data_IF_998209290928
#
_entry.id   IF_998209290928
#
_cell.length_a   1.000
_cell.length_b   1.000
_cell.length_c   1.000
_cell.angle_alpha   90.00
_cell.angle_beta   90.00
_cell.angle_gamma   90.00
#
_symmetry.space_group_name_H-M   'P 1'
#
loop_
_entity.id
_entity.type
_entity.pdbx_description
1 polymer ?
#
# COMPACT_ATOMS: atom_id res chain seq x y z
N UNK A 1 -41.98 1.13 23.99
CA UNK A 1 -39.93 0.31 23.38
C UNK A 1 -39.71 0.63 24.58
N UNK A 2 -38.82 -0.41 24.89
CA UNK A 2 -37.93 -0.88 26.46
C UNK A 2 -36.73 0.56 25.56
N UNK A 3 -35.95 1.44 26.56
CA UNK A 3 -34.94 1.96 26.25
C UNK A 3 -34.15 1.46 26.29
N UNK A 4 -33.46 2.23 24.92
CA UNK A 4 -32.41 1.72 23.92
C UNK A 4 -30.45 1.05 25.03
N UNK A 5 -31.11 2.31 26.40
CA UNK A 5 -30.50 1.64 27.86
C UNK A 5 -30.53 0.30 28.59
N UNK A 6 -31.55 -0.54 28.23
CA UNK A 6 -31.49 -1.83 28.81
C UNK A 6 -31.44 -2.95 27.51
N UNK A 7 -30.95 -2.55 26.62
CA UNK A 7 -30.14 -3.86 25.32
C UNK A 7 -29.21 -4.38 26.06
N UNK A 8 -28.94 -5.74 26.08
CA UNK A 8 -27.52 -6.37 26.66
C UNK A 8 -26.63 -6.13 25.28
N UNK A 9 -25.40 -5.77 26.12
CA UNK A 9 -24.42 -5.96 25.12
C UNK A 9 -24.18 -6.31 23.95
N UNK A 10 -24.48 -7.95 23.49
CA UNK A 10 -24.70 -8.46 22.12
C UNK A 10 -25.66 -8.44 21.00
N UNK A 11 -26.79 -7.52 21.74
CA UNK A 11 -27.70 -6.92 20.65
C UNK A 11 -27.37 -5.82 20.65
N UNK A 12 -26.58 -5.02 21.07
CA UNK A 12 -25.98 -3.57 20.74
C UNK A 12 -24.42 -3.84 19.71
N UNK A 13 -24.16 -4.68 20.05
CA UNK A 13 -23.09 -5.03 18.78
C UNK A 13 -23.43 -5.84 17.86
N UNK A 14 -24.67 -6.89 17.80
CA UNK A 14 -25.52 -7.05 16.18
C UNK A 14 -25.76 -5.83 15.52
N UNK A 15 -26.76 -4.78 16.34
CA UNK A 15 -26.89 -3.73 15.55
C UNK A 15 -26.01 -2.93 14.86
N UNK A 16 -24.86 -3.03 15.38
CA UNK A 16 -23.58 -1.99 14.99
C UNK A 16 -23.03 -2.45 13.70
N UNK A 17 -23.54 -4.32 13.34
CA UNK A 17 -22.54 -5.11 12.60
C UNK A 17 -22.79 -4.72 11.07
N UNK A 18 -21.73 -4.37 10.44
CA UNK A 18 -21.63 -3.34 9.28
C UNK A 18 -22.04 -2.05 9.09
N UNK A 19 -22.34 -1.32 10.05
CA UNK A 19 -22.59 0.20 10.40
C UNK A 19 -21.03 0.97 9.73
N UNK A 20 -21.45 1.96 9.52
CA UNK A 20 -20.02 2.96 9.08
C UNK A 20 -19.35 3.10 9.96
N UNK A 21 -18.10 3.57 10.05
CA UNK A 21 -17.54 4.19 10.82
C UNK A 21 -17.98 5.27 11.99
N UNK A 22 -18.75 6.22 11.30
CA UNK A 22 -19.05 7.40 11.54
C UNK A 22 -20.50 7.14 12.35
N UNK A 23 -21.33 6.15 11.83
CA UNK A 23 -22.68 6.06 12.57
C UNK A 23 -21.87 5.46 14.32
N UNK A 24 -20.97 4.22 14.17
CA UNK A 24 -20.63 3.69 14.97
C UNK A 24 -19.56 4.92 16.38
N UNK A 25 -19.18 5.84 15.63
CA UNK A 25 -18.72 7.13 16.36
C UNK A 25 -19.91 7.64 16.88
N UNK A 26 -20.81 8.00 15.93
CA UNK A 26 -22.00 8.81 16.51
C UNK A 26 -22.90 8.11 17.40
N UNK A 27 -23.01 6.64 17.51
CA UNK A 27 -23.83 6.21 18.55
C UNK A 27 -22.82 6.34 19.92
N UNK A 28 -21.72 6.05 19.78
CA UNK A 28 -20.93 6.13 21.15
C UNK A 28 -20.47 7.07 21.84
N UNK A 29 -20.92 8.48 20.92
CA UNK A 29 -21.01 9.71 21.65
C UNK A 29 -22.15 9.80 22.33
N UNK A 30 -23.35 9.17 21.67
CA UNK A 30 -24.83 9.25 22.70
C UNK A 30 -25.08 9.51 24.05
N UNK A 31 -23.95 8.01 24.91
CA UNK A 31 -24.02 7.84 26.27
C UNK A 31 -22.67 7.49 26.61
N UNK A 32 -22.50 7.27 27.85
CA UNK A 32 -21.31 6.73 28.78
C UNK A 32 -21.22 5.43 28.16
N UNK A 33 -22.78 4.59 28.66
CA UNK A 33 -22.53 3.30 28.86
C UNK A 33 -21.95 2.65 26.16
N UNK A 34 -23.07 3.45 25.82
CA UNK A 34 -22.59 2.99 24.83
C UNK A 34 -21.21 3.39 24.21
N UNK A 35 -20.36 4.37 24.61
CA UNK A 35 -19.02 4.73 24.29
C UNK A 35 -18.05 3.87 24.93
N UNK A 36 -18.43 3.57 26.51
CA UNK A 36 -17.99 2.72 27.09
C UNK A 36 -17.88 0.71 26.45
N UNK A 37 -19.09 0.60 25.45
CA UNK A 37 -19.29 -0.41 24.72
C UNK A 37 -18.04 -0.41 23.30
N UNK A 38 -17.94 0.39 22.55
CA UNK A 38 -17.86 1.00 21.62
C UNK A 38 -15.77 1.38 21.60
N UNK A 39 -15.83 1.64 23.08
CA UNK A 39 -14.41 1.87 23.25
C UNK A 39 -13.54 0.40 23.53
N UNK A 40 -14.33 -0.15 24.01
CA UNK A 40 -13.52 -1.65 24.91
C UNK A 40 -13.82 -2.77 23.77
N UNK A 41 -14.64 -2.94 23.01
CA UNK A 41 -15.07 -4.06 21.85
C UNK A 41 -14.72 -3.86 20.56
N UNK A 42 -13.36 -4.27 20.45
CA UNK A 42 -12.72 -4.43 18.99
C UNK A 42 -13.64 -4.75 17.70
N UNK A 43 -14.52 -6.13 18.09
CA UNK A 43 -15.62 -7.00 17.09
C UNK A 43 -16.13 -5.50 16.63
N UNK A 44 -16.50 -4.36 17.30
CA UNK A 44 -17.07 -3.47 16.52
C UNK A 44 -16.70 -2.91 15.21
N UNK A 45 -15.50 -2.25 15.52
CA UNK A 45 -14.93 -1.88 14.10
C UNK A 45 -14.21 -2.71 13.28
N UNK A 46 -13.81 -4.38 13.45
CA UNK A 46 -13.78 -4.93 12.88
C UNK A 46 -14.63 -5.70 11.93
N UNK A 47 -15.60 -5.13 12.64
CA UNK A 47 -16.84 -5.05 11.63
C UNK A 47 -17.60 -4.23 11.16
N UNK A 48 -17.24 -3.28 10.99
CA UNK A 48 -17.49 -1.59 10.47
C UNK A 48 -17.53 -2.05 8.59
N UNK A 49 -18.73 -1.41 8.02
CA UNK A 49 -18.08 -1.87 6.81
C UNK A 49 -17.38 -1.12 5.86
N UNK A 50 -16.82 -0.11 6.18
CA UNK A 50 -15.50 1.01 5.88
C UNK A 50 -14.65 0.50 7.22
N UNK A 51 -14.15 -0.41 7.69
CA UNK A 51 -13.16 -0.60 8.28
C UNK A 51 -11.71 -0.57 7.88
N UNK A 52 -11.67 -0.61 6.57
CA UNK A 52 -10.00 -0.20 5.99
C UNK A 52 -9.77 1.01 5.96
N UNK A 53 -10.60 1.83 6.21
CA UNK A 53 -10.34 3.26 5.80
C UNK A 53 -10.12 4.03 7.83
N UNK A 54 -9.76 2.51 8.52
CA UNK A 54 -8.75 3.23 9.85
C UNK A 54 -7.62 2.86 9.82
N UNK A 55 -7.29 4.36 9.78
CA UNK A 55 -5.78 4.84 9.84
C UNK A 55 -4.84 4.57 10.73
N UNK A 56 -4.72 3.13 11.02
CA UNK A 56 -4.53 1.91 12.12
C UNK A 56 -2.86 2.78 12.37
N UNK A 57 -1.93 2.77 13.65
CA UNK A 57 -0.52 2.60 13.65
C UNK A 57 0.12 2.08 13.14
N UNK A 58 1.26 2.41 12.60
CA UNK A 58 2.87 1.61 12.06
C UNK A 58 2.84 -0.11 12.66
N UNK A 59 3.07 -0.37 12.23
CA UNK A 59 3.17 -2.58 12.33
C UNK A 59 1.62 -2.42 12.94
N UNK A 60 0.79 -1.93 13.42
CA UNK A 60 0.01 -2.75 13.90
C UNK A 60 -1.26 -2.63 12.85
N UNK A 61 -2.28 -4.28 12.38
CA UNK A 61 -3.43 -4.34 12.47
C UNK A 61 -4.50 -4.53 13.44
N UNK A 62 -5.61 -4.61 12.62
CA UNK A 62 -7.08 -4.03 13.48
C UNK A 62 -7.15 -5.41 14.46
N UNK A 63 -6.60 -6.29 14.33
CA UNK A 63 -6.48 -7.56 15.34
C UNK A 63 -5.75 -7.17 16.56
N UNK A 64 -4.17 -6.19 16.50
CA UNK A 64 -3.12 -6.24 17.14
C UNK A 64 -2.66 -5.04 17.46
N UNK A 65 -3.50 -3.70 17.00
CA UNK A 65 -3.55 -2.49 17.65
C UNK A 65 -4.23 -2.70 19.66
N UNK A 66 -3.73 -1.99 19.78
CA UNK A 66 -4.63 -1.92 21.57
C UNK A 66 -5.72 -1.12 21.04
N UNK A 67 -6.53 -1.70 22.01
CA UNK A 67 -8.47 -2.17 21.93
C UNK A 67 -8.98 -0.44 21.91
N UNK A 68 -8.40 0.17 23.09
CA UNK A 68 -8.81 1.74 23.53
C UNK A 68 -8.17 2.63 22.58
N UNK A 69 -7.27 2.49 21.73
CA UNK A 69 -7.29 3.74 20.34
C UNK A 69 -7.82 3.40 19.41
N UNK A 70 -9.05 2.39 19.51
CA UNK A 70 -9.77 1.98 17.94
C UNK A 70 -10.89 3.25 17.93
N UNK A 71 -11.38 3.56 18.83
CA UNK A 71 -12.36 4.64 19.12
C UNK A 71 -11.54 6.36 18.74
N UNK A 72 -10.48 6.48 19.63
CA UNK A 72 -9.57 7.53 18.46
C UNK A 72 -8.87 7.75 17.22
N UNK A 73 -8.74 6.51 17.11
CA UNK A 73 -8.47 5.86 15.61
C UNK A 73 -9.36 6.47 14.53
N UNK A 74 -10.94 5.58 14.43
CA UNK A 74 -12.38 5.70 13.95
C UNK A 74 -12.33 7.54 14.51
N UNK A 75 -12.25 8.61 15.43
CA UNK A 75 -12.54 9.69 15.08
C UNK A 75 -11.44 10.33 14.22
N UNK A 76 -10.60 9.74 14.30
CA UNK A 76 -9.35 10.28 12.88
C UNK A 76 -9.82 9.78 11.36
N UNK A 77 -10.34 8.88 11.39
CA UNK A 77 -11.02 8.42 9.83
C UNK A 77 -11.77 9.29 9.96
N UNK A 78 -12.86 9.33 10.67
CA UNK A 78 -13.94 10.54 10.48
C UNK A 78 -13.70 11.80 9.93
N UNK A 79 -12.73 12.32 10.95
CA UNK A 79 -12.04 14.08 10.12
C UNK A 79 -11.67 13.59 9.09
N UNK A 80 -10.36 12.97 8.30
CA UNK A 80 -10.13 12.28 7.29
C UNK A 80 -11.24 12.91 6.30
N UNK A 81 -12.21 12.09 5.97
CA UNK A 81 -13.20 11.81 5.47
C UNK A 81 -14.27 13.24 5.38
N UNK A 82 -14.16 13.55 6.22
CA UNK A 82 -14.62 14.94 6.51
C UNK A 82 -13.80 16.37 5.65
N UNK A 83 -12.80 16.00 5.87
CA UNK A 83 -11.78 17.12 5.10
C UNK A 83 -11.67 16.72 3.39
N UNK A 84 -11.86 15.61 3.60
CA UNK A 84 -11.92 14.98 1.80
C UNK A 84 -13.29 15.61 0.71
N UNK A 85 -13.93 15.70 1.72
CA UNK A 85 -15.27 16.73 1.57
C UNK A 85 -15.20 17.45 0.95
N UNK A 86 -14.48 18.30 1.48
CA UNK A 86 -14.26 19.99 1.34
C UNK A 86 -13.80 20.14 -0.31
N UNK A 87 -14.39 21.33 -1.15
CA UNK A 87 -13.90 21.72 -2.52
C UNK A 87 -12.24 21.89 -2.76
N UNK A 88 -12.06 22.31 -1.42
CA UNK A 88 -10.23 22.11 -1.49
C UNK A 88 -10.03 21.69 -0.32
N UNK A 89 -8.92 20.74 -0.32
CA UNK A 89 -8.44 20.04 1.04
C UNK A 89 -7.35 20.99 1.29
N UNK A 90 -7.22 21.35 3.43
CA UNK A 90 -6.34 21.74 3.10
C UNK A 90 -5.44 21.12 4.36
N UNK A 91 -4.23 21.04 4.18
CA UNK A 91 -3.84 20.36 5.16
C UNK A 91 -3.76 20.97 6.68
N UNK A 92 -3.38 20.09 7.59
CA UNK A 92 -3.59 21.04 9.08
C UNK A 92 -2.22 20.20 9.62
N UNK A 93 -1.44 19.42 8.83
CA UNK A 93 0.33 19.54 8.86
C UNK A 93 1.05 19.25 7.63
N UNK A 94 1.82 20.05 7.52
CA UNK A 94 3.05 19.67 6.77
C UNK A 94 4.48 19.09 7.38
N UNK A 95 5.11 18.64 6.39
CA UNK A 95 6.33 18.26 6.92
C UNK A 95 7.33 17.64 5.96
N UNK A 96 7.92 18.22 5.70
CA UNK A 96 9.56 18.37 4.30
C UNK A 96 9.79 16.37 5.10
N UNK A 97 10.25 15.68 4.15
CA UNK A 97 10.68 13.73 4.10
C UNK A 97 12.03 14.22 3.66
N UNK A 98 12.69 14.14 5.09
CA UNK A 98 14.39 14.19 4.95
C UNK A 98 14.67 15.12 4.80
N UNK A 99 16.61 15.55 5.37
CA UNK A 99 17.22 16.51 4.76
C UNK A 99 17.94 16.28 3.48
N UNK A 100 18.31 17.64 2.25
CA UNK A 100 18.76 17.16 0.90
C UNK A 100 20.17 16.92 1.46
N UNK A 101 20.79 15.94 0.91
CA UNK A 101 22.13 16.18 0.44
C UNK A 101 22.92 17.39 -0.29
N UNK A 102 22.59 18.68 0.60
CA UNK A 102 22.97 19.84 0.28
C UNK A 102 24.17 19.99 -1.01
N UNK A 103 25.16 19.13 -0.38
CA UNK A 103 26.35 18.85 -1.04
C UNK A 103 25.91 18.55 -2.62
N UNK A 104 25.07 17.50 -2.71
CA UNK A 104 25.41 16.44 -3.77
C UNK A 104 23.82 16.86 -4.24
N UNK A 105 22.79 17.78 -3.96
CA UNK A 105 21.67 17.61 -4.56
C UNK A 105 21.01 16.03 -4.72
N UNK A 106 21.23 15.06 -4.31
CA UNK A 106 20.66 13.74 -4.09
C UNK A 106 19.62 13.52 -3.56
N UNK A 107 18.32 13.01 -3.64
CA UNK A 107 17.50 13.23 -2.42
C UNK A 107 17.98 11.64 -1.99
N UNK A 108 17.89 10.71 -1.02
CA UNK A 108 18.24 9.68 -0.80
C UNK A 108 17.06 9.17 -0.91
N UNK A 109 16.63 7.78 -1.27
CA UNK A 109 15.90 6.71 -1.66
C UNK A 109 15.42 6.64 0.08
N UNK A 110 13.88 6.91 -0.25
CA UNK A 110 13.07 7.11 1.03
C UNK A 110 11.65 6.12 0.46
N UNK A 111 11.81 5.24 1.92
CA UNK A 111 10.85 4.31 1.85
C UNK A 111 9.36 4.83 2.94
N UNK A 112 8.31 5.03 2.68
CA UNK A 112 7.44 5.06 3.57
C UNK A 112 7.21 3.83 4.34
N UNK A 113 6.59 4.31 5.91
CA UNK A 113 6.87 2.73 6.43
C UNK A 113 4.66 2.82 6.39
N UNK A 114 3.64 1.65 6.37
CA UNK A 114 2.67 1.61 6.59
C UNK A 114 2.49 2.01 8.30
N UNK A 115 1.38 2.67 7.70
CA UNK A 115 0.98 3.66 9.13
C UNK A 115 1.13 5.17 8.97
N UNK A 116 1.80 5.57 8.01
CA UNK A 116 2.11 6.90 7.84
C UNK A 116 2.69 7.87 8.88
N UNK A 117 2.92 7.38 9.70
CA UNK A 117 3.77 7.76 10.66
C UNK A 117 5.36 8.34 10.09
N UNK A 118 6.04 6.89 9.94
CA UNK A 118 7.52 6.64 10.01
C UNK A 118 7.82 6.90 8.56
N UNK A 119 9.28 7.18 7.87
CA UNK A 119 9.16 6.96 6.86
C UNK A 119 10.78 6.86 6.83
N UNK A 120 11.49 5.21 6.35
CA UNK A 120 12.95 4.93 6.58
C UNK A 120 13.53 5.64 4.99
N UNK A 121 14.90 6.13 5.52
CA UNK A 121 15.49 6.42 4.54
C UNK A 121 17.29 6.27 4.39
N UNK A 122 18.03 6.46 3.75
CA UNK A 122 19.24 5.90 3.79
C UNK A 122 20.19 6.96 3.90
N UNK A 123 21.22 6.65 4.47
CA UNK A 123 22.35 7.57 4.66
C UNK A 123 24.01 7.06 4.61
N UNK A 124 24.86 7.92 4.55
CA UNK A 124 26.16 7.28 4.35
C UNK A 124 26.35 6.91 5.57
N UNK A 125 25.96 7.22 6.89
CA UNK A 125 26.02 6.11 8.12
C UNK A 125 24.90 4.87 8.01
N UNK A 126 24.23 4.81 7.16
CA UNK A 126 23.39 3.62 7.62
C UNK A 126 21.86 4.13 7.26
N UNK A 127 20.87 3.69 7.87
CA UNK A 127 19.31 2.94 7.89
C UNK A 127 19.13 4.36 9.05
N UNK A 128 18.25 5.02 8.80
CA UNK A 128 17.29 6.03 9.25
C UNK A 128 15.94 6.27 9.53
N UNK A 129 15.22 6.84 10.57
CA UNK A 129 13.94 6.93 10.56
C UNK A 129 13.43 7.94 10.52
N UNK A 130 12.18 9.14 10.47
CA UNK A 130 12.28 10.19 10.48
C UNK A 130 10.80 10.23 10.68
N UNK A 131 10.16 10.58 12.15
CA UNK A 131 8.96 10.65 12.39
C UNK A 131 8.15 12.06 11.99
N UNK A 132 7.36 11.56 11.34
CA UNK A 132 6.48 13.05 10.65
C UNK A 132 5.13 13.44 11.39
N UNK A 133 5.65 12.66 12.73
CA UNK A 133 4.26 13.26 14.01
C UNK A 133 5.43 14.44 14.91
N UNK A 134 6.56 14.50 14.36
CA UNK A 134 7.29 15.51 15.44
C UNK A 134 7.86 16.83 14.31
N UNK A 135 7.35 17.98 15.16
CA UNK A 135 8.40 19.31 14.58
C UNK A 135 8.59 20.44 15.26
N UNK A 136 10.33 21.11 15.38
CA UNK A 136 10.81 20.59 14.41
C UNK A 136 11.65 19.14 13.75
N UNK A 137 12.13 19.15 12.89
CA UNK A 137 13.15 17.76 12.29
C UNK A 137 14.39 17.50 12.95
N UNK A 138 14.20 17.17 14.43
CA UNK A 138 15.19 17.40 15.48
C UNK A 138 16.21 15.78 15.54
N UNK A 139 15.90 14.68 15.11
CA UNK A 139 16.13 13.77 15.94
C UNK A 139 16.08 12.25 15.08
N UNK A 140 16.65 12.08 13.42
CA UNK A 140 16.39 10.60 13.06
C UNK A 140 16.99 9.76 13.63
N UNK A 141 16.47 8.25 14.10
CA UNK A 141 17.20 7.09 14.29
C UNK A 141 17.74 6.23 14.14
N UNK A 142 19.23 6.29 13.92
CA UNK A 142 19.92 5.03 13.42
C UNK A 142 20.12 4.01 14.00
N UNK A 143 19.53 2.79 12.63
CA UNK A 143 19.04 1.16 13.09
C UNK A 143 20.26 0.58 12.86
N UNK A 144 20.73 0.65 11.66
CA UNK A 144 22.00 -0.13 11.29
C UNK A 144 23.21 0.21 10.53
N UNK A 145 24.25 -0.06 10.23
CA UNK A 145 25.64 0.76 9.37
C UNK A 145 25.30 -0.58 8.09
N UNK A 146 24.76 0.36 7.03
CA UNK A 146 24.41 -0.59 6.15
C UNK A 146 23.73 0.38 5.06
N UNK A 147 24.00 -0.09 3.27
CA UNK A 147 23.22 1.25 2.41
C UNK A 147 21.62 0.39 1.99
N UNK A 148 20.78 0.63 1.99
CA UNK A 148 19.39 0.48 1.36
C UNK A 148 19.86 0.20 0.12
N UNK A 149 19.30 -0.77 -0.18
CA UNK A 149 18.61 -1.16 -1.65
C UNK A 149 17.23 -1.38 -1.98
N UNK A 150 16.63 -1.06 -2.60
CA UNK A 150 14.59 -1.46 -3.46
C UNK A 150 14.72 -2.31 -2.04
N UNK A 151 13.82 -1.79 -1.10
CA UNK A 151 13.34 -2.69 -0.20
C UNK A 151 11.22 -3.08 -0.52
N UNK A 152 11.37 -3.69 -0.03
CA UNK A 152 9.80 -3.92 0.26
C UNK A 152 9.74 -4.49 1.50
N UNK A 153 8.59 -3.82 2.27
CA UNK A 153 7.61 -3.51 3.42
C UNK A 153 6.23 -4.08 3.53
N UNK A 154 6.28 -4.43 5.02
CA UNK A 154 4.74 -5.00 4.91
C UNK A 154 4.53 -5.02 6.42
N UNK A 155 3.25 -4.89 6.93
CA UNK A 155 2.99 -4.86 8.28
C UNK A 155 3.08 -6.59 8.77
N UNK A 156 2.92 -6.92 9.93
CA UNK A 156 2.71 -7.94 10.47
C UNK A 156 1.80 -7.79 11.63
N UNK A 157 2.01 -6.30 12.03
CA UNK A 157 1.30 -7.04 13.70
C UNK A 157 2.02 -6.69 14.72
N UNK A 158 1.01 -5.94 16.13
CA UNK A 158 2.07 -5.79 17.37
C UNK A 158 2.71 -4.87 16.95
N UNK A 159 2.86 -3.59 16.41
CA UNK A 159 3.98 -2.40 16.03
C UNK A 159 5.23 -3.42 14.96
N UNK A 160 4.96 -4.01 14.62
CA UNK A 160 6.03 -5.35 13.87
C UNK A 160 5.63 -5.10 11.89
N UNK A 161 6.66 -3.87 11.73
CA UNK A 161 6.92 -3.69 10.21
C UNK A 161 8.00 -4.68 9.80
N UNK A 162 7.94 -5.51 8.68
CA UNK A 162 8.27 -6.59 8.19
C UNK A 162 9.24 -6.00 6.92
N UNK A 163 10.71 -5.56 6.88
CA UNK A 163 11.44 -5.06 5.94
C UNK A 163 12.50 -6.76 5.25
N UNK A 164 12.25 -6.64 3.99
CA UNK A 164 13.15 -7.52 3.03
C UNK A 164 14.56 -6.29 2.54
N UNK A 165 15.74 -6.93 2.45
CA UNK A 165 16.63 -5.44 2.36
C UNK A 165 17.70 -6.79 1.65
N UNK A 166 18.28 -6.18 0.92
CA UNK A 166 19.76 -7.11 0.43
C UNK A 166 21.03 -6.55 0.73
N UNK A 167 21.60 -6.98 2.34
CA UNK A 167 22.81 -6.59 2.17
C UNK A 167 23.97 -6.37 1.87
N UNK A 168 24.54 -5.47 1.46
CA UNK A 168 25.14 -5.54 0.92
C UNK A 168 26.83 -5.02 1.75
N UNK A 169 27.58 -5.88 2.11
CA UNK A 169 29.07 -5.50 2.92
C UNK A 169 30.30 -4.51 2.06
N UNK A 170 30.13 -4.89 1.21
CA UNK A 170 30.77 -4.15 0.10
C UNK A 170 30.67 -2.63 -0.65
N UNK A 171 31.39 -1.79 -0.52
CA UNK A 171 31.38 -0.19 -0.36
C UNK A 171 31.15 0.32 -2.07
N UNK A 172 31.51 -0.84 -2.86
CA UNK A 172 30.97 -0.66 -4.45
C UNK A 172 30.58 -2.42 -5.18
N UNK A 173 29.57 -2.75 -5.47
CA UNK A 173 28.68 -3.90 -6.45
C UNK A 173 28.28 -3.11 -7.30
N UNK A 174 28.93 -3.66 -8.50
CA UNK A 174 27.93 -3.72 -9.91
C UNK A 174 27.23 -5.23 -9.81
N UNK A 175 27.27 -6.00 -9.09
CA UNK A 175 26.42 -7.14 -8.66
C UNK A 175 26.48 -7.24 -7.25
N UNK A 176 25.01 -7.26 -7.01
CA UNK A 176 24.89 -8.23 -5.36
C UNK A 176 24.57 -9.72 -5.81
N UNK A 177 25.53 -10.83 -4.90
CA UNK A 177 24.72 -12.33 -5.89
C UNK A 177 23.97 -12.96 -5.01
N UNK A 178 22.70 -13.73 -6.13
CA UNK A 178 21.76 -13.88 -5.63
C UNK A 178 21.45 -14.87 -3.82
N UNK A 179 20.98 -14.16 -3.54
CA UNK A 179 20.11 -14.91 -2.14
C UNK A 179 21.40 -13.92 -0.98
N UNK A 180 21.53 -12.67 -1.23
CA UNK A 180 21.98 -11.65 0.21
C UNK A 180 20.47 -11.17 0.40
N UNK A 181 19.52 -11.65 0.51
CA UNK A 181 18.84 -10.39 0.85
C UNK A 181 18.50 -11.20 2.50
N UNK A 182 17.98 -10.21 3.48
CA UNK A 182 17.28 -10.33 4.50
C UNK A 182 16.23 -10.27 5.02
N UNK A 183 15.61 -10.76 5.70
CA UNK A 183 14.22 -10.16 6.29
C UNK A 183 14.68 -9.83 7.91
N UNK A 184 14.39 -8.53 8.12
CA UNK A 184 14.17 -7.65 9.37
C UNK A 184 12.92 -7.21 9.65
N UNK A 185 12.24 -7.40 10.67
CA UNK A 185 11.46 -7.61 11.89
C UNK A 185 11.95 -6.07 12.60
N UNK A 186 10.86 -4.81 12.23
CA UNK A 186 11.37 -3.37 13.03
C UNK A 186 10.25 -3.50 13.63
N UNK A 187 10.12 -3.37 15.29
CA UNK A 187 9.07 -2.77 16.16
C UNK A 187 9.31 -1.11 16.02
N UNK A 188 7.96 -0.54 15.69
CA UNK A 188 7.77 0.51 16.09
C UNK A 188 6.15 0.54 17.54
N UNK A 189 6.99 1.28 18.69
CA UNK A 189 6.26 1.27 19.73
C UNK A 189 4.70 2.40 19.48
N UNK A 190 4.13 1.91 19.77
CA UNK A 190 2.71 2.95 20.02
C UNK A 190 2.76 3.96 20.87
N UNK A 191 2.50 5.55 20.73
CA UNK A 191 2.45 6.06 21.89
C UNK A 191 0.74 5.65 22.79
N UNK A 192 1.48 4.70 24.04
CA UNK A 192 0.11 4.94 25.10
C UNK A 192 0.59 6.34 25.73
N UNK A 193 -0.60 7.23 25.43
CA UNK A 193 -1.17 8.17 26.33
C UNK A 193 -0.71 8.15 27.59
N UNK A 194 -0.34 6.62 28.32
CA UNK A 194 0.06 6.84 29.85
C UNK A 194 1.70 6.76 30.32
N UNK A 195 2.19 6.64 29.36
CA UNK A 195 3.84 6.00 29.76
C UNK A 195 4.26 7.03 28.02
N UNK A 196 4.50 8.26 28.92
CA UNK A 196 5.85 9.17 27.44
C UNK A 196 6.78 9.29 27.62
N UNK A 197 7.30 8.47 28.68
CA UNK A 197 8.86 8.13 29.16
C UNK A 197 9.85 7.24 28.64
N UNK A 198 9.21 6.27 27.48
CA UNK A 198 9.82 5.28 27.21
C UNK A 198 10.56 5.86 25.37
N UNK A 199 11.75 5.34 25.09
CA UNK A 199 12.36 5.54 24.01
C UNK A 199 11.72 5.36 22.80
N UNK A 200 10.88 5.85 21.93
CA UNK A 200 9.96 5.70 21.10
C UNK A 200 10.56 5.08 19.33
N UNK A 201 11.86 5.19 19.35
CA UNK A 201 12.85 4.84 18.63
C UNK A 201 12.58 3.53 18.16
N UNK A 202 11.96 3.46 16.76
CA UNK A 202 12.09 1.97 16.03
C UNK A 202 13.52 1.25 16.92
N UNK A 203 13.33 -0.22 16.93
CA UNK A 203 14.18 -0.67 17.34
C UNK A 203 13.82 -2.39 16.36
N UNK A 204 15.23 -2.97 15.65
CA UNK A 204 15.10 -4.23 15.72
C UNK A 204 14.50 -5.20 16.67
N UNK A 205 13.38 -5.90 15.88
CA UNK A 205 12.84 -7.05 17.07
C UNK A 205 13.67 -8.07 17.00
N UNK A 206 14.16 -8.99 15.90
CA UNK A 206 14.87 -9.99 15.56
C UNK A 206 16.11 -9.99 14.88
N UNK A 207 16.86 -11.24 14.92
CA UNK A 207 18.17 -11.07 14.27
C UNK A 207 17.54 -11.37 12.94
N UNK A 208 18.09 -10.45 12.04
CA UNK A 208 17.94 -10.86 10.97
C UNK A 208 17.93 -11.97 10.12
N UNK A 209 17.32 -12.84 8.80
CA UNK A 209 17.12 -14.01 8.97
C UNK A 209 17.21 -14.05 7.49
N UNK A 210 18.39 -14.70 7.02
CA UNK A 210 18.60 -14.57 5.42
C UNK A 210 17.40 -15.08 4.54
N UNK A 211 17.18 -15.21 3.71
CA UNK A 211 16.43 -15.51 2.82
C UNK A 211 16.57 -15.99 1.15
N UNK A 212 17.49 -17.38 1.20
CA UNK A 212 18.14 -17.80 0.30
C UNK A 212 17.43 -17.79 -1.38
N UNK A 213 17.98 -16.91 -2.50
CA UNK A 213 17.02 -17.45 -3.60
C UNK A 213 16.24 -16.12 -4.09
N UNK A 214 15.42 -15.28 -3.42
CA UNK A 214 14.91 -14.33 -3.45
C UNK A 214 16.04 -13.11 -3.39
N UNK A 215 15.97 -12.29 -4.29
CA UNK A 215 16.58 -11.19 -4.69
C UNK A 215 16.05 -10.03 -4.03
N UNK A 216 16.60 -8.89 -2.87
CA UNK A 216 15.77 -8.02 -2.12
C UNK A 216 14.72 -6.62 -3.07
N UNK A 217 15.41 -6.58 -4.21
CA UNK A 217 15.03 -5.63 -5.20
C UNK A 217 13.63 -5.86 -6.14
N UNK A 218 13.66 -7.76 -6.01
CA UNK A 218 12.63 -8.08 -6.71
C UNK A 218 11.67 -8.62 -5.85
N UNK A 219 11.60 -8.52 -4.61
CA UNK A 219 10.38 -8.28 -3.83
C UNK A 219 9.67 -7.28 -4.06
N UNK A 220 8.41 -8.19 -4.30
CA UNK A 220 6.96 -7.35 -5.09
C UNK A 220 5.79 -7.17 -3.99
N UNK A 221 5.58 -8.01 -2.96
CA UNK A 221 4.91 -7.76 -1.54
C UNK A 221 5.20 -8.43 -0.41
N UNK A 222 4.15 -7.67 0.76
CA UNK A 222 4.65 -8.68 2.24
C UNK A 222 3.35 -8.76 2.87
N UNK A 223 2.97 -9.97 2.89
CA UNK A 223 1.62 -10.15 3.77
C UNK A 223 1.66 -10.90 4.95
N UNK A 224 1.91 -10.44 6.78
CA UNK A 224 2.48 -11.51 7.84
C UNK A 224 3.79 -11.96 7.63
N UNK A 225 3.59 -13.83 7.87
CA UNK A 225 5.02 -14.46 7.50
C UNK A 225 5.43 -14.45 6.20
N UNK A 226 4.17 -14.02 4.96
CA UNK A 226 4.51 -14.46 3.42
C UNK A 226 4.94 -13.26 2.79
N UNK A 227 6.12 -13.53 2.01
CA UNK A 227 6.90 -12.95 0.78
C UNK A 227 7.18 -13.12 -0.35
N UNK A 228 6.10 -12.27 -1.37
CA UNK A 228 6.17 -12.44 -2.54
C UNK A 228 7.64 -11.51 -3.71
N UNK A 229 8.06 -12.56 -3.82
CA UNK A 229 9.38 -12.22 -5.18
C UNK A 229 9.10 -12.16 -6.58
N UNK A 230 9.42 -11.77 -7.89
CA UNK A 230 9.33 -12.11 -8.93
C UNK A 230 10.87 -12.37 -9.17
N UNK A 231 10.73 -13.48 -10.43
CA UNK A 231 12.13 -14.24 -10.43
C UNK A 231 13.16 -13.48 -11.79
N UNK A 232 13.99 -13.00 -11.35
CA UNK A 232 15.04 -12.03 -12.04
C UNK A 232 15.25 -12.47 -13.41
N UNK A 233 15.68 -13.56 -13.66
CA UNK A 233 16.23 -14.20 -14.86
C UNK A 233 15.14 -14.31 -16.12
N UNK A 234 14.33 -14.72 -15.97
CA UNK A 234 13.20 -14.66 -16.89
C UNK A 234 11.90 -13.97 -16.39
N UNK A 235 11.30 -13.82 -15.38
CA UNK A 235 10.09 -12.46 -14.77
C UNK A 235 9.05 -13.76 -15.30
N UNK A 236 8.71 -15.16 -15.42
CA UNK A 236 7.64 -15.96 -15.62
C UNK A 236 7.74 -16.67 -15.08
N UNK A 237 8.19 -16.50 -13.75
CA UNK A 237 7.83 -17.53 -12.07
C UNK A 237 7.95 -16.31 -10.88
N UNK A 238 7.02 -17.14 -10.06
CA UNK A 238 7.19 -16.50 -8.58
C UNK A 238 7.79 -16.89 -7.37
N UNK A 239 8.57 -16.62 -6.98
CA UNK A 239 8.49 -17.08 -5.24
C UNK A 239 7.46 -16.65 -4.15
N UNK A 240 6.83 -17.84 -3.77
CA UNK A 240 6.10 -17.39 -2.40
C UNK A 240 6.71 -17.81 -1.20
N UNK A 241 7.46 -17.40 0.01
CA UNK A 241 8.23 -17.75 0.70
C UNK A 241 7.13 -17.65 2.02
N UNK A 242 7.59 -18.18 3.04
CA UNK A 242 6.94 -18.19 4.33
C UNK A 242 8.25 -18.27 5.58
N UNK A 243 8.22 -17.04 5.97
CA UNK A 243 9.77 -16.77 6.59
C UNK A 243 9.40 -17.64 7.98
N UNK A 244 8.27 -18.15 8.82
CA UNK A 244 8.20 -18.37 9.67
C UNK A 244 8.06 -19.64 9.74
N UNK A 245 7.48 -20.57 9.08
CA UNK A 245 7.72 -21.90 7.96
C UNK A 245 9.37 -22.49 7.96
N UNK A 246 10.22 -21.09 7.29
CA UNK A 246 11.23 -21.41 6.37
C UNK A 246 10.95 -22.59 5.12
N UNK A 247 9.91 -22.29 4.71
CA UNK A 247 9.51 -22.82 3.68
C UNK A 247 9.40 -21.75 2.39
N UNK A 248 9.67 -22.73 1.01
CA UNK A 248 9.34 -21.64 -0.22
C UNK A 248 8.84 -22.31 -1.06
N UNK A 249 7.70 -21.70 -2.11
CA UNK A 249 7.19 -22.08 -3.52
C UNK A 249 7.82 -21.36 -4.49
N UNK A 250 7.90 -21.70 -5.83
CA UNK A 250 8.53 -21.36 -6.69
C UNK A 250 7.09 -22.09 -7.77
N UNK A 251 6.52 -20.90 -8.07
CA UNK A 251 5.64 -20.96 -8.81
C UNK A 251 5.22 -20.31 -10.17
N UNK A 252 5.09 -21.18 -11.02
CA UNK A 252 5.51 -21.60 -12.31
C UNK A 252 3.86 -21.70 -13.13
N UNK A 253 3.69 -20.92 -14.18
CA UNK A 253 2.23 -20.55 -14.43
C UNK A 253 1.58 -21.63 -15.67
N UNK A 254 0.54 -22.16 -15.87
CA UNK A 254 0.01 -23.08 -16.64
C UNK A 254 -1.33 -22.13 -17.27
N UNK A 255 -1.99 -22.57 -18.41
CA UNK A 255 -3.62 -22.46 -18.58
C UNK A 255 -3.70 -20.80 -19.14
N UNK A 256 -3.00 -20.10 -19.52
CA UNK A 256 -2.66 -19.34 -20.46
C UNK A 256 -2.88 -19.54 -21.82
N UNK A 257 -2.67 -18.81 -22.86
CA UNK A 257 -2.78 -19.10 -24.26
C UNK A 257 -1.68 -18.85 -24.65
N UNK A 258 -0.65 -17.81 -24.36
CA UNK A 258 0.54 -17.39 -24.78
C UNK A 258 1.65 -17.53 -24.51
N UNK A 259 2.54 -17.55 -25.38
CA UNK A 259 3.70 -18.35 -25.51
C UNK A 259 4.80 -18.13 -25.04
N UNK A 260 4.73 -16.35 -24.09
CA UNK A 260 5.66 -16.12 -23.49
C UNK A 260 4.95 -14.98 -22.65
N UNK A 261 5.04 -14.50 -21.41
CA UNK A 261 4.64 -13.49 -20.77
C UNK A 261 5.60 -13.14 -19.80
N UNK A 262 5.64 -11.88 -19.18
CA UNK A 262 6.44 -11.21 -18.21
C UNK A 262 5.43 -10.83 -16.96
N UNK A 263 5.87 -10.94 -15.86
CA UNK A 263 5.41 -10.73 -14.47
C UNK A 263 6.32 -9.24 -14.49
N UNK A 264 5.36 -7.92 -14.15
CA UNK A 264 5.68 -6.94 -14.15
C UNK A 264 5.72 -6.75 -12.42
N UNK A 265 4.20 -6.99 -11.89
CA UNK A 265 4.27 -6.63 -10.32
C UNK A 265 3.38 -7.92 -9.70
N UNK A 266 3.67 -8.29 -8.86
CA UNK A 266 2.57 -9.21 -7.65
C UNK A 266 2.72 -9.00 -6.50
N UNK A 267 1.55 -9.00 -6.10
CA UNK A 267 0.83 -8.48 -4.81
C UNK A 267 -0.23 -9.43 -4.33
N UNK A 268 -0.22 -9.68 -3.04
CA UNK A 268 -1.73 -10.39 -2.40
C UNK A 268 -2.51 -9.20 -2.07
N UNK A 269 -3.69 -10.09 -2.53
CA UNK A 269 -5.04 -9.26 -1.85
C UNK A 269 -5.64 -10.00 -0.60
N UNK A 270 -5.18 -9.24 0.15
CA UNK A 270 -5.54 -9.98 2.08
C UNK A 270 -6.72 -10.09 2.64
N UNK A 271 -7.69 -9.22 2.18
CA UNK A 271 -9.26 -9.50 2.07
C UNK A 271 -9.85 -10.57 1.35
N UNK A 272 -9.37 -11.22 0.35
CA UNK A 272 -9.42 -12.01 -0.33
C UNK A 272 -8.40 -13.57 -0.26
N UNK A 273 -7.73 -13.55 0.13
CA UNK A 273 -6.11 -14.58 0.29
C UNK A 273 -5.95 -15.08 -1.33
N UNK A 274 -5.82 -13.98 -2.24
CA UNK A 274 -5.70 -14.25 -3.55
C UNK A 274 -3.99 -13.42 -3.91
N UNK A 275 -3.32 -13.75 -4.77
CA UNK A 275 -2.34 -13.23 -5.39
C UNK A 275 -2.92 -12.86 -6.62
N UNK A 276 -2.72 -11.15 -6.58
CA UNK A 276 -2.93 -10.53 -8.32
C UNK A 276 -1.43 -10.69 -9.34
N UNK A 277 -1.39 -10.75 -10.12
CA UNK A 277 -0.02 -10.40 -10.88
C UNK A 277 -0.72 -9.09 -12.54
N UNK A 278 0.46 -8.32 -12.70
CA UNK A 278 0.38 -7.79 -14.00
C UNK A 278 1.04 -8.63 -15.04
N UNK A 279 0.93 -8.50 -15.90
CA UNK A 279 1.14 -9.23 -16.84
C UNK A 279 1.59 -8.47 -18.11
N UNK A 280 2.89 -8.51 -18.80
CA UNK A 280 3.22 -7.69 -20.17
C UNK A 280 3.11 -9.40 -21.06
N UNK A 281 2.31 -8.92 -21.90
CA UNK A 281 2.60 -9.96 -23.27
C UNK A 281 2.77 -9.71 -24.60
N UNK A 282 3.18 -10.33 -25.24
CA UNK A 282 3.78 -10.31 -26.40
C UNK A 282 2.05 -9.63 -27.01
N UNK A 283 2.34 -8.61 -28.24
CA UNK A 283 1.21 -8.68 -29.19
C UNK A 283 0.82 -9.29 -30.39
N UNK A 284 -0.37 -9.33 -30.39
CA UNK A 284 -0.50 -10.48 -31.41
C UNK A 284 -0.39 -10.34 -33.01
N UNK A 285 0.07 -8.79 -33.30
CA UNK A 285 -0.29 -7.93 -34.68
C UNK A 285 1.50 -7.92 -34.82
N UNK A 286 2.82 -8.07 -34.70
CA UNK A 286 4.07 -8.06 -34.32
C UNK A 286 4.69 -6.85 -34.83
N UNK A 287 3.99 -5.69 -34.06
CA UNK A 287 4.17 -4.47 -33.72
C UNK A 287 5.11 -4.57 -32.11
N UNK A 288 5.62 -3.38 -32.28
CA UNK A 288 6.46 -2.92 -30.72
C UNK A 288 6.00 -2.62 -29.27
N UNK A 289 4.55 -3.13 -29.78
CA UNK A 289 3.25 -2.77 -28.38
C UNK A 289 3.17 -4.23 -27.94
N UNK A 290 2.81 -3.81 -26.38
CA UNK A 290 2.91 -5.04 -25.54
C UNK A 290 1.27 -4.66 -24.90
N UNK A 291 0.55 -5.90 -24.80
CA UNK A 291 -0.77 -6.20 -24.40
C UNK A 291 -0.87 -6.29 -22.94
N UNK A 292 -1.21 -5.86 -22.14
CA UNK A 292 -0.97 -5.69 -20.40
C UNK A 292 -2.22 -6.95 -20.12
N UNK A 293 -1.91 -7.46 -19.24
CA UNK A 293 -3.09 -8.45 -18.29
C UNK A 293 -3.10 -8.53 -17.15
N UNK A 294 -4.16 -8.76 -15.85
CA UNK A 294 -4.32 -9.04 -14.82
C UNK A 294 -4.53 -10.57 -14.57
N UNK A 295 -3.86 -11.05 -13.55
CA UNK A 295 -4.10 -12.64 -13.55
C UNK A 295 -4.56 -12.71 -12.01
N UNK A 296 -5.38 -13.49 -11.39
CA UNK A 296 -5.75 -13.48 -10.24
C UNK A 296 -5.67 -15.36 -9.52
N UNK A 297 -5.11 -15.74 -8.83
CA UNK A 297 -4.80 -17.15 -8.00
C UNK A 297 -5.11 -16.99 -6.70
N UNK A 298 -5.87 -17.81 -6.35
CA UNK A 298 -5.66 -18.47 -4.77
C UNK A 298 -4.32 -18.17 -4.09
N UNK A 299 -3.90 -18.09 -2.96
CA UNK A 299 -2.31 -17.86 -1.80
C UNK A 299 -2.33 -19.96 -2.50
N UNK A 300 -1.22 -19.49 -3.02
CA UNK A 300 -0.89 -21.46 -2.46
C UNK A 300 -0.64 -21.70 -0.88
N UNK A 301 -1.08 -23.21 -0.06
CA UNK A 301 -0.58 -23.80 0.81
C UNK A 301 0.77 -23.90 0.68
N UNK A 302 1.37 -23.32 1.44
CA UNK A 302 2.58 -23.51 1.75
C UNK A 302 2.98 -24.97 3.24
N UNK A 303 3.60 -25.34 2.44
CA UNK A 303 4.06 -27.20 3.35
C UNK A 303 4.63 -26.18 4.98
N UNK A 304 4.13 -26.81 6.03
CA UNK A 304 4.41 -26.75 7.30
C UNK A 304 5.22 -27.70 7.38
N UNK A 305 6.52 -27.77 7.81
CA UNK A 305 7.67 -28.58 7.79
C UNK A 305 7.69 -28.86 9.30
N UNK A 306 7.04 -30.86 9.08
CA UNK A 306 6.85 -31.94 9.98
C UNK A 306 7.85 -31.42 11.08
N UNK A 307 7.04 -31.46 12.57
CA UNK A 307 7.89 -30.79 14.02
C UNK A 307 8.79 -32.07 14.13
N UNK A 308 9.12 -32.93 13.70
CA UNK A 308 10.31 -33.56 13.95
C UNK A 308 11.01 -33.32 12.92
N UNK A 309 11.22 -32.48 12.14
CA UNK A 309 12.00 -32.61 11.02
C UNK A 309 13.11 -30.92 11.40
N UNK A 310 12.32 -29.94 12.15
CA UNK A 310 12.34 -28.79 12.44
C UNK A 310 13.57 -28.28 13.33
N UNK A 311 14.18 -29.13 13.69
CA UNK A 311 15.31 -29.08 14.93
C UNK A 311 16.79 -28.42 15.04
N UNK A 312 17.06 -28.44 13.34
CA UNK A 312 18.56 -28.25 12.73
C UNK A 312 18.70 -27.69 12.12
N UNK A 313 17.71 -27.49 10.87
CA UNK A 313 18.42 -26.83 9.57
C UNK A 313 18.50 -25.59 9.61
N UNK A 314 19.30 -24.33 9.24
CA UNK A 314 18.71 -22.75 9.25
C UNK A 314 18.44 -22.46 8.06
N UNK A 315 18.01 -23.45 6.66
CA UNK A 315 18.25 -23.72 5.24
C UNK A 315 16.61 -23.50 5.21
N UNK A 316 16.23 -22.74 4.24
CA UNK A 316 15.02 -22.47 3.97
C UNK A 316 14.42 -24.05 2.55
N UNK A 317 13.47 -24.52 2.63
CA UNK A 317 13.14 -25.57 1.78
C UNK A 317 12.28 -25.16 1.25
N UNK A 318 12.87 -25.43 -0.47
CA UNK A 318 12.35 -24.56 -1.50
C UNK A 318 11.59 -26.03 -2.51
N UNK A 319 10.58 -25.74 -2.80
CA UNK A 319 9.63 -26.90 -3.97
C UNK A 319 8.63 -25.97 -4.99
N UNK A 320 8.84 -26.78 -6.09
CA UNK A 320 8.56 -26.29 -7.30
C UNK A 320 6.39 -26.34 -7.34
N UNK A 321 6.25 -25.37 -7.24
CA UNK A 321 4.49 -25.63 -8.14
C UNK A 321 4.31 -25.15 -9.20
N UNK A 322 3.04 -25.88 -10.08
CA UNK A 322 2.71 -25.40 -11.11
C UNK A 322 1.47 -24.76 -10.51
N UNK A 323 1.17 -23.16 -11.01
CA UNK A 323 -0.24 -22.92 -10.32
C UNK A 323 -1.09 -22.32 -12.13
N UNK A 324 -2.77 -22.72 -12.06
CA UNK A 324 -2.99 -23.29 -13.39
C UNK A 324 -4.25 -21.94 -13.31
N UNK A 325 -3.52 -21.15 -13.99
CA UNK A 325 -4.72 -19.63 -14.24
C UNK A 325 -5.97 -20.15 -14.82
N UNK A 326 -6.76 -20.01 -14.16
CA UNK A 326 -8.21 -20.01 -14.80
C UNK A 326 -8.46 -18.52 -15.56
N UNK A 327 -9.54 -19.13 -16.82
CA UNK A 327 -9.91 -18.24 -17.94
C UNK A 327 -10.47 -17.36 -17.39
N UNK A 328 -11.53 -17.40 -16.19
CA UNK A 328 -12.32 -16.23 -15.31
C UNK A 328 -11.20 -15.67 -14.90
N UNK A 329 -10.26 -16.54 -14.19
CA UNK A 329 -9.45 -15.29 -13.70
C UNK A 329 -8.26 -14.51 -14.14
N UNK A 330 -8.33 -14.20 -15.52
CA UNK A 330 -8.00 -13.17 -16.67
C UNK A 330 -8.77 -12.30 -16.70
N UNK A 331 -7.95 -10.99 -17.44
CA UNK A 331 -8.35 -9.70 -18.07
C UNK A 331 -7.57 -8.99 -18.55
N UNK A 332 -7.75 -9.22 -20.12
CA UNK A 332 -6.61 -8.23 -20.88
C UNK A 332 -6.68 -6.86 -21.35
N UNK A 333 -6.23 -6.32 -20.96
CA UNK A 333 -6.20 -4.90 -20.62
C UNK A 333 -6.84 -4.03 -22.42
N UNK A 334 -7.68 -3.81 -22.40
CA UNK A 334 -8.06 -3.65 -23.86
C UNK A 334 -7.39 -1.74 -24.16
N UNK A 335 -6.63 -1.97 -25.40
CA UNK A 335 -6.17 -0.59 -25.89
C UNK A 335 -7.13 0.63 -25.66
N UNK A 336 -8.29 0.09 -25.79
CA UNK A 336 -9.12 1.37 -26.37
C UNK A 336 -10.30 1.23 -25.15
N UNK A 337 -10.95 2.23 -24.48
CA UNK A 337 -12.09 2.33 -23.83
C UNK A 337 -13.54 2.50 -24.97
N UNK A 338 -14.06 1.39 -25.43
CA UNK A 338 -14.96 1.24 -26.63
C UNK A 338 -16.66 1.25 -25.57
N UNK A 339 -16.53 1.22 -24.31
CA UNK A 339 -17.91 1.52 -23.63
C UNK A 339 -19.12 2.42 -24.09
N UNK A 340 -20.07 2.04 -24.53
CA UNK A 340 -21.26 2.48 -24.93
C UNK A 340 -21.77 3.04 -24.08
N UNK A 341 -21.55 3.26 -22.89
CA UNK A 341 -22.29 4.06 -21.58
C UNK A 341 -20.83 5.23 -21.25
N UNK A 342 -20.66 6.91 -21.10
CA UNK A 342 -20.48 7.65 -20.48
C UNK A 342 -20.38 7.94 -19.35
N UNK A 343 -22.00 7.67 -18.29
CA UNK A 343 -21.98 7.23 -17.13
C UNK A 343 -21.20 6.61 -16.67
N UNK A 344 -20.87 7.54 -15.45
CA UNK A 344 -19.32 6.61 -14.10
C UNK A 344 -20.73 5.74 -13.53
N UNK A 345 -20.23 4.56 -13.53
CA UNK A 345 -20.57 3.21 -12.74
C UNK A 345 -20.05 3.66 -11.42
N UNK A 346 -21.17 3.25 -10.54
CA UNK A 346 -20.79 2.69 -8.64
C UNK A 346 -20.25 1.75 -8.93
N UNK A 347 -19.73 1.23 -8.57
CA UNK A 347 -18.86 -0.10 -8.72
C UNK A 347 -19.40 -0.92 -7.87
N UNK A 348 -20.30 -2.32 -7.79
CA UNK A 348 -21.35 -2.98 -7.07
C UNK A 348 -21.04 -3.17 -6.28
N UNK A 349 -22.14 -3.06 -4.89
CA UNK A 349 -21.10 -3.21 -3.18
C UNK A 349 -20.80 -4.62 -3.30
N UNK A 350 -20.97 -5.76 -3.83
CA UNK A 350 -20.52 -7.31 -4.50
C UNK A 350 -18.83 -7.54 -4.68
N UNK A 351 -19.01 -6.09 -5.57
CA UNK A 351 -17.19 -6.32 -6.36
C UNK A 351 -16.36 -5.57 -5.35
N UNK A 352 -15.01 -6.72 -5.85
CA UNK A 352 -13.87 -6.09 -4.85
C UNK A 352 -13.17 -5.65 -6.28
N UNK A 353 -12.40 -4.54 -5.94
CA UNK A 353 -11.55 -3.69 -6.83
C UNK A 353 -10.16 -4.75 -6.33
N UNK A 354 -9.73 -5.25 -7.71
CA UNK A 354 -8.22 -5.77 -7.62
C UNK A 354 -7.35 -4.89 -8.09
N UNK A 355 -7.77 -4.49 -9.27
CA UNK A 355 -6.14 -3.78 -10.36
C UNK A 355 -6.93 -2.20 -10.72
N UNK A 356 -6.27 -1.19 -11.58
CA UNK A 356 -6.79 -0.10 -11.76
C UNK A 356 -5.63 0.37 -13.07
N UNK A 357 -6.21 0.45 -14.30
CA UNK A 357 -5.40 1.33 -15.42
C UNK A 357 -6.29 2.88 -15.71
N UNK A 358 -5.57 3.11 -16.82
CA UNK A 358 -6.45 4.29 -17.62
C UNK A 358 -6.24 3.69 -19.02
N UNK A 359 -7.18 4.04 -19.57
CA UNK A 359 -7.75 3.53 -20.59
C UNK A 359 -8.09 4.58 -21.74
N UNK A 360 -7.37 5.19 -23.12
CA UNK A 360 -7.78 6.28 -24.22
C UNK A 360 -9.46 5.90 -23.97
N UNK A 361 -9.87 6.85 -24.57
CA UNK A 361 -11.44 6.94 -25.26
C UNK A 361 -11.52 7.61 -26.25
N UNK A 362 -11.10 6.77 -27.40
CA UNK A 362 -11.62 7.21 -28.77
C UNK A 362 -12.74 8.49 -29.04
N UNK A 363 -14.11 8.05 -28.02
CA UNK A 363 -15.07 9.22 -28.35
C UNK A 363 -14.82 10.67 -27.79
N UNK A 364 -14.23 10.40 -26.88
CA UNK A 364 -13.53 11.36 -26.21
C UNK A 364 -12.13 11.89 -26.45
N UNK A 365 -11.25 12.36 -27.38
CA UNK A 365 -9.82 12.36 -27.25
C UNK A 365 -9.08 13.14 -26.62
N UNK A 366 -9.30 14.71 -25.58
CA UNK A 366 -8.97 14.71 -24.72
C UNK A 366 -8.98 14.37 -23.33
N UNK A 367 -9.79 13.16 -23.24
CA UNK A 367 -10.13 12.55 -21.57
C UNK A 367 -9.57 11.10 -22.05
N UNK A 368 -9.98 10.55 -20.54
CA UNK A 368 -8.90 9.34 -20.17
C UNK A 368 -10.02 8.58 -19.30
N UNK A 369 -10.59 7.43 -19.89
CA UNK A 369 -11.59 6.70 -18.51
C UNK A 369 -10.57 5.66 -17.84
N UNK A 370 -10.96 5.98 -16.39
CA UNK A 370 -10.68 5.34 -14.85
C UNK A 370 -11.74 3.94 -15.25
N UNK A 371 -10.48 3.11 -15.07
CA UNK A 371 -11.03 1.59 -15.16
C UNK A 371 -10.60 0.69 -14.11
N UNK A 372 -11.30 0.07 -13.33
CA UNK A 372 -11.04 -0.73 -12.41
C UNK A 372 -11.46 -2.07 -12.73
N UNK A 373 -10.77 -3.26 -12.77
CA UNK A 373 -10.72 -4.32 -12.21
C UNK A 373 -11.21 -4.84 -11.36
N UNK A 374 -12.49 -5.53 -11.38
CA UNK A 374 -12.95 -6.08 -10.25
C UNK A 374 -13.08 -7.37 -10.30
N UNK A 375 -13.04 -8.26 -9.17
CA UNK A 375 -13.22 -9.80 -8.96
C UNK A 375 -14.92 -9.68 -7.85
N UNK A 376 -15.39 -10.45 -9.16
CA UNK A 376 -16.68 -10.20 -8.88
C UNK A 376 -17.20 -11.98 -8.05
N UNK A 377 -18.42 -11.87 -7.34
CA UNK A 377 -18.65 -13.38 -6.26
C UNK A 377 -18.49 -14.42 -6.96
N UNK A 378 -18.71 -14.89 -8.02
CA UNK A 378 -18.77 -15.69 -8.70
C UNK A 378 -17.08 -15.89 -9.41
N UNK A 379 -16.36 -14.78 -8.61
CA UNK A 379 -14.24 -15.29 -8.73
C UNK A 379 -13.97 -15.29 -10.60
N UNK A 380 -15.15 -14.59 -10.95
CA UNK A 380 -14.53 -13.23 -12.18
C UNK A 380 -13.92 -11.79 -12.09
N UNK A 381 -13.14 -11.78 -13.06
CA UNK A 381 -12.67 -10.32 -13.54
C UNK A 381 -13.70 -9.69 -14.44
N UNK A 382 -14.02 -8.71 -13.91
CA UNK A 382 -14.75 -7.76 -14.64
C UNK A 382 -14.32 -6.80 -14.18
N UNK A 383 -13.98 -5.95 -15.81
CA UNK A 383 -13.96 -4.15 -15.70
C UNK A 383 -14.94 -3.33 -15.15
N UNK A 384 -14.65 -2.60 -14.52
CA UNK A 384 -15.72 -1.08 -14.20
C UNK A 384 -15.33 0.15 -14.37
N UNK A 385 -16.12 0.97 -14.88
CA UNK A 385 -16.04 1.96 -15.65
C UNK A 385 -15.94 2.87 -14.56
N UNK A 386 -15.26 4.29 -13.93
CA UNK A 386 -15.33 4.60 -13.26
C UNK A 386 -15.31 6.67 -13.14
N UNK A 387 -14.79 6.53 -14.63
CA UNK A 387 -15.60 7.69 -14.97
C UNK A 387 -14.29 8.31 -16.32
N UNK A 388 -14.49 9.87 -16.50
CA UNK A 388 -14.04 10.44 -17.58
C UNK A 388 -13.34 11.09 -17.01
N UNK A 389 -11.85 11.99 -17.02
CA UNK A 389 -11.12 12.84 -16.64
C UNK A 389 -10.30 13.47 -17.64
N UNK A 390 -10.02 14.65 -17.88
CA UNK A 390 -9.06 15.33 -18.82
C UNK A 390 -7.61 15.44 -18.37
N UNK A 391 -6.91 14.53 -19.99
CA UNK A 391 -5.70 14.69 -19.98
C UNK A 391 -4.52 14.81 -18.78
N UNK A 392 -4.01 13.73 -18.10
CA UNK A 392 -3.39 13.26 -17.45
C UNK A 392 -2.02 13.87 -17.38
N UNK A 393 -1.81 15.02 -16.65
CA UNK A 393 0.18 15.12 -16.16
C UNK A 393 0.32 14.47 -15.34
N UNK A 394 1.48 13.64 -16.27
CA UNK A 394 2.53 12.74 -14.89
C UNK A 394 2.13 11.51 -14.75
N UNK A 395 1.48 10.23 -14.59
CA UNK A 395 1.33 9.51 -14.35
C UNK A 395 2.62 8.96 -13.85
N UNK A 396 2.06 8.73 -12.42
CA UNK A 396 3.04 8.09 -11.41
C UNK A 396 2.92 6.67 -11.31
N UNK A 397 4.15 6.08 -12.15
CA UNK A 397 3.83 4.29 -11.95
C UNK A 397 4.17 3.88 -10.21
N UNK A 398 4.79 4.63 -9.72
CA UNK A 398 5.33 4.26 -8.27
C UNK A 398 3.91 3.58 -6.84
N UNK A 399 3.81 2.18 -7.08
CA UNK A 399 3.29 2.42 -6.01
C UNK A 399 1.72 1.82 -5.92
N UNK A 400 1.34 1.18 -6.95
CA UNK A 400 0.45 0.51 -7.24
C UNK A 400 -1.16 0.97 -7.31
N UNK A 401 -1.06 2.25 -7.55
CA UNK A 401 -2.47 3.76 -7.59
C UNK A 401 -2.29 4.51 -8.88
N UNK A 402 -3.23 4.41 -9.49
CA UNK A 402 -2.98 5.26 -10.60
C UNK A 402 -3.34 6.88 -10.28
N UNK A 403 -2.89 8.03 -10.14
CA UNK A 403 -3.12 9.25 -9.98
C UNK A 403 -2.68 9.93 -11.00
N UNK A 404 -3.77 10.89 -11.46
CA UNK A 404 -3.24 11.90 -12.27
C UNK A 404 -3.23 13.43 -11.75
N UNK A 405 -2.33 14.03 -11.84
CA UNK A 405 -2.17 15.20 -11.06
C UNK A 405 -1.79 16.22 -12.21
N UNK A 406 -3.03 17.60 -11.58
CA UNK A 406 -2.46 19.15 -12.60
C UNK A 406 -2.37 20.07 -11.64
N UNK A 407 -1.48 21.10 -11.67
CA UNK A 407 -1.30 22.59 -11.11
C UNK A 407 -2.22 23.41 -11.77
N UNK A 408 -3.14 23.87 -10.58
CA UNK A 408 -4.36 24.73 -11.03
C UNK A 408 -3.70 26.26 -10.56
N UNK A 409 -3.15 26.38 -9.15
CA UNK A 409 -2.65 27.46 -9.58
C UNK A 409 -0.97 27.16 -8.88
N UNK A 410 -0.42 28.20 -8.60
CA UNK A 410 1.02 28.27 -7.55
C UNK A 410 1.01 27.14 -6.29
N UNK A 411 -0.19 27.53 -5.93
CA UNK A 411 -0.05 26.85 -4.40
C UNK A 411 -1.35 25.72 -4.56
N UNK A 412 -2.18 25.11 -5.49
CA UNK A 412 -3.13 24.52 -5.58
C UNK A 412 -2.93 23.57 -6.78
N UNK A 413 -3.18 21.58 -5.97
CA UNK A 413 -2.66 20.54 -7.02
C UNK A 413 -4.66 19.78 -7.03
N UNK A 414 -4.89 20.10 -8.65
CA UNK A 414 -5.79 19.54 -8.64
C UNK A 414 -5.39 17.44 -8.97
N UNK A 415 -5.71 16.50 -8.42
CA UNK A 415 -5.42 15.07 -7.91
C UNK A 415 -6.88 14.69 -8.39
N UNK A 416 -6.80 13.24 -9.49
CA UNK A 416 -7.47 12.62 -9.93
C UNK A 416 -7.18 11.09 -8.99
N UNK A 417 -7.55 10.68 -8.36
CA UNK A 417 -7.19 9.08 -8.01
C UNK A 417 -8.23 8.39 -7.82
N UNK A 418 -8.45 6.76 -7.75
CA UNK A 418 -9.50 5.60 -7.33
C UNK A 418 -9.13 5.98 -5.14
N UNK A 419 -10.65 5.96 -5.36
CA UNK A 419 -11.25 5.82 -3.91
C UNK A 419 -11.45 4.30 -3.78
N UNK A 420 -10.46 3.54 -3.23
CA UNK A 420 -11.14 1.80 -3.95
C UNK A 420 -12.12 1.46 -3.04
N UNK A 421 -12.22 2.13 -1.78
CA UNK A 421 -13.13 1.86 -0.36
C UNK A 421 -14.23 2.27 -0.72
N UNK A 422 -14.34 3.56 -1.19
CA UNK A 422 -15.91 4.64 -1.73
C UNK A 422 -16.32 4.28 -3.04
N UNK A 423 -15.16 3.48 -3.54
CA UNK A 423 -15.69 2.74 -5.48
C UNK A 423 -15.93 3.33 -6.38
N UNK A 424 -15.42 4.57 -6.50
CA UNK A 424 -15.68 5.85 -7.05
C UNK A 424 -14.15 6.48 -7.67
N UNK A 425 -14.21 7.07 -8.72
CA UNK A 425 -13.39 8.22 -8.89
C UNK A 425 -13.40 9.44 -8.23
N UNK A 426 -12.46 9.82 -7.65
CA UNK A 426 -11.83 11.30 -6.50
C UNK A 426 -11.05 12.30 -7.07
N UNK A 427 -11.70 13.15 -7.36
CA UNK A 427 -11.51 14.38 -7.99
C UNK A 427 -11.40 15.44 -6.99
N UNK A 428 -10.19 16.24 -6.62
CA UNK A 428 -9.95 16.98 -5.23
C UNK A 428 -9.00 17.93 -5.46
N UNK A 429 -9.04 19.26 -4.96
CA UNK A 429 -8.22 20.25 -5.40
C UNK A 429 -7.30 20.15 -3.56
N UNK A 430 -6.25 20.02 -3.79
CA UNK A 430 -5.32 20.34 -2.55
C UNK A 430 -4.56 21.27 -2.57
N UNK A 431 -4.64 22.05 -1.61
CA UNK A 431 -3.84 23.27 -1.17
C UNK A 431 -2.87 22.58 -0.21
N UNK A 432 -1.54 23.40 -1.37
CA UNK A 432 0.15 22.76 -1.04
C UNK A 432 0.61 24.04 -0.01
N UNK A 433 1.12 24.01 1.14
CA UNK A 433 0.96 25.37 2.11
C UNK A 433 2.93 26.00 2.33
N UNK A 434 2.67 27.51 2.52
CA UNK A 434 3.91 27.49 2.65
C UNK A 434 4.43 28.42 1.23
N UNK A 435 4.14 28.55 0.59
CA UNK A 435 4.53 29.12 -0.48
C UNK A 435 5.46 28.90 -1.45
N UNK A 436 5.05 27.00 -1.07
CA UNK A 436 6.37 26.38 -1.97
C UNK A 436 5.72 26.53 -3.81
N UNK A 437 6.98 27.32 -3.77
CA UNK A 437 6.61 27.16 -5.13
C UNK A 437 6.56 26.26 -6.70
N UNK A 438 5.56 26.14 -7.06
CA UNK A 438 5.11 24.75 -7.55
C UNK A 438 5.25 25.17 -9.17
N UNK A 439 5.94 26.21 -9.48
CA UNK A 439 6.69 26.73 -10.83
C UNK A 439 7.78 26.06 -11.25
N UNK A 440 8.06 24.65 -10.57
CA UNK A 440 8.50 23.59 -11.01
C UNK A 440 8.08 22.39 -11.17
N UNK A 441 8.40 21.52 -12.20
CA UNK A 441 7.55 20.31 -12.14
C UNK A 441 7.19 19.23 -11.00
N UNK A 442 6.26 19.17 -10.30
CA UNK A 442 5.70 18.85 -8.94
C UNK A 442 4.89 17.41 -8.99
N UNK A 443 4.97 16.59 -8.71
CA UNK A 443 4.95 15.30 -9.04
C UNK A 443 4.02 14.70 -7.96
N UNK A 444 2.84 14.26 -7.73
CA UNK A 444 2.18 13.48 -6.53
C UNK A 444 3.06 11.91 -6.82
N UNK A 445 3.63 11.35 -5.81
CA UNK A 445 3.90 9.61 -5.65
C UNK A 445 3.17 9.31 -5.46
N UNK A 446 2.65 9.50 -4.11
CA UNK A 446 1.53 9.17 -3.62
C UNK A 446 0.07 9.48 -2.64
N UNK A 447 -0.97 9.13 -2.91
CA UNK A 447 -2.01 9.77 -2.32
C UNK A 447 -2.70 8.48 -1.21
N UNK A 448 -2.66 8.90 0.25
CA UNK A 448 -3.30 7.91 1.11
C UNK A 448 -4.17 8.42 1.72
N UNK A 449 -5.42 7.91 1.10
CA UNK A 449 -6.79 8.05 1.96
C UNK A 449 -7.12 7.82 2.74
N UNK A 450 -6.37 6.98 3.30
CA UNK A 450 -6.77 5.75 4.91
C UNK A 450 -5.75 6.76 5.78
N UNK A 451 -4.70 7.28 5.92
CA UNK A 451 -3.99 8.21 6.72
C UNK A 451 -4.07 9.82 6.15
N UNK A 452 -4.96 9.78 5.56
CA UNK A 452 -4.98 11.46 4.73
C UNK A 452 -4.01 11.85 4.40
N UNK A 453 -2.77 11.60 3.69
CA UNK A 453 -1.94 11.55 3.52
C UNK A 453 -1.62 11.73 1.83
N UNK A 454 -0.66 13.10 1.34
CA UNK A 454 -0.50 13.49 0.14
C UNK A 454 1.17 13.06 -0.09
N UNK A 455 2.00 12.71 -0.63
CA UNK A 455 3.12 12.75 -1.14
C UNK A 455 3.75 13.06 -2.11
N UNK A 456 4.68 14.28 -2.06
CA UNK A 456 4.78 15.20 -3.23
C UNK A 456 6.39 15.76 -3.52
N UNK A 457 6.66 15.13 -5.01
CA UNK A 457 8.34 15.54 -4.87
C UNK A 457 7.94 16.46 -5.85
N UNK A 458 8.92 17.41 -5.51
CA UNK A 458 9.63 18.68 -6.23
C UNK A 458 10.40 18.52 -7.25
N UNK A 459 10.41 19.00 -8.75
CA UNK A 459 11.74 18.68 -9.52
C UNK A 459 12.09 20.18 -9.36
N UNK A 460 13.54 19.95 -8.99
CA UNK A 460 14.48 21.37 -9.26
C UNK A 460 15.27 21.55 -10.30
N UNK A 461 14.69 21.70 -11.52
CA UNK A 461 15.80 21.73 -12.92
C UNK A 461 15.51 20.99 -13.98
N UNK A 462 16.53 20.77 -14.68
CA UNK A 462 16.08 19.52 -16.33
C UNK A 462 16.44 18.52 -16.09
N UNK A 463 17.31 18.07 -14.81
CA UNK A 463 18.09 16.20 -14.94
C UNK A 463 16.75 15.39 -14.60
N UNK A 464 16.93 14.11 -14.66
CA UNK A 464 16.11 13.10 -14.19
C UNK A 464 16.45 12.78 -12.50
N UNK A 465 17.08 13.58 -12.08
CA UNK A 465 17.66 13.10 -10.91
C UNK A 465 17.64 13.85 -9.77
N UNK A 466 16.82 15.28 -9.88
CA UNK A 466 16.73 16.43 -9.00
C UNK A 466 15.53 16.56 -8.23
N UNK A 467 15.43 15.89 -7.41
CA UNK A 467 14.50 15.42 -6.51
C UNK A 467 14.76 16.02 -4.96
N UNK A 468 13.54 16.94 -4.87
CA UNK A 468 13.50 17.91 -4.12
C UNK A 468 12.36 17.64 -2.87
N UNK A 469 12.01 17.64 -1.34
CA UNK A 469 11.78 16.20 -0.96
C UNK A 469 10.00 16.26 -0.77
N UNK A 470 9.50 14.94 -0.40
CA UNK A 470 8.83 14.53 -0.13
C UNK A 470 7.28 15.41 1.13
N UNK A 471 6.58 16.22 0.53
CA UNK A 471 5.89 16.63 1.51
C UNK A 471 4.64 15.75 2.05
N UNK A 472 4.60 15.49 3.63
CA UNK A 472 3.13 14.60 3.51
C UNK A 472 2.50 15.60 4.36
N UNK A 473 1.18 15.67 3.56
CA UNK A 473 0.49 16.46 3.82
C UNK A 473 -0.64 15.75 4.13
N UNK A 474 -1.07 16.30 5.65
CA UNK A 474 -1.85 15.59 6.90
C UNK A 474 -3.14 16.26 7.02
N UNK A 475 -4.25 15.75 6.39
CA UNK A 475 -5.04 16.52 6.45
C UNK A 475 -6.52 16.11 7.65
#
# INVERSE_FOLDING_TARGET
MPPFSLLPPEILLHILKRECLREIVDFGQTSRRLYSLVKNERIVWKNAKDAEYLPLPTGHTIHTVPVELLFPIALRACSIAIALQQPIVIPKRFAPVAPLNIERDEMPYNLEIPGGRWTMYNTESGIRFYDSSETPLENDTIISDGRLARSAIGTVGGGIVRCVQAVCTDSNPPYMPLGSSYVIDIHFAVENTENCSANQAPQINSVPIPIPRINGPDVSDIMGSLILSIGEQSYDFLYLCDVESRTGLILSFTGHNKSWYQIKCAQFLPSLRKVLLNIQLPEKHGGYHYDFAVWVFDIPEVPSPNASESSTTSDFLWMDQIVHIQRNHQYIEPLDWDGDNPDPSEMPDSYVGVDEFILRCPQFPEAFAMVVVCLTPEDKLEAVFLGLFDRAPEYCPYGGRIIGTRSVSENRLHVVCTDPLRRKLLEKTFEIPGGADLEGESMITRVDLVHGQVALLRRKGRGVLDTVPCFVLQY
#
